data_IF_299058793039
#
_entry.id   IF_299058793039
#
_cell.length_a   1.000
_cell.length_b   1.000
_cell.length_c   1.000
_cell.angle_alpha   90.00
_cell.angle_beta   90.00
_cell.angle_gamma   90.00
#
_symmetry.space_group_name_H-M   'P 1'
#
loop_
_entity.id
_entity.type
_entity.pdbx_description
1 polymer ?
#
# COMPACT_ATOMS: atom_id res chain seq x y z
N UNK A 1 1.86 2.85 -21.94
CA UNK A 1 1.92 2.21 -21.09
C UNK A 1 2.94 0.98 -21.01
N UNK A 2 3.82 1.65 -19.97
CA UNK A 2 5.45 1.34 -20.46
C UNK A 2 5.44 -0.34 -19.22
N UNK A 3 4.60 -0.43 -18.29
CA UNK A 3 4.43 -1.36 -17.43
C UNK A 3 5.27 -2.90 -17.68
N UNK A 4 4.47 -3.14 -18.91
CA UNK A 4 5.13 -4.70 -19.61
C UNK A 4 6.08 -4.38 -20.18
N UNK A 5 6.78 -3.33 -20.92
CA UNK A 5 8.32 -2.97 -20.68
C UNK A 5 9.37 -3.03 -19.82
N UNK A 6 8.69 -2.41 -18.69
CA UNK A 6 10.15 -2.73 -17.77
C UNK A 6 9.66 -3.61 -16.74
N UNK A 7 8.61 -4.58 -16.68
CA UNK A 7 8.62 -6.07 -15.91
C UNK A 7 8.33 -6.48 -16.93
N UNK A 8 9.01 -7.38 -17.68
CA UNK A 8 9.05 -7.97 -19.02
C UNK A 8 8.42 -9.32 -18.40
N UNK A 9 8.09 -10.17 -17.05
CA UNK A 9 6.91 -11.37 -16.41
C UNK A 9 5.45 -10.71 -16.80
N UNK A 10 5.17 -9.64 -17.40
CA UNK A 10 3.63 -9.30 -17.38
C UNK A 10 3.18 -9.38 -18.56
N UNK A 11 4.13 -9.84 -19.32
CA UNK A 11 3.89 -10.07 -20.92
C UNK A 11 4.16 -11.87 -20.77
N UNK A 12 4.51 -12.33 -19.92
CA UNK A 12 4.86 -13.87 -20.36
C UNK A 12 3.40 -14.87 -19.97
N UNK A 13 2.76 -15.38 -21.39
CA UNK A 13 1.71 -16.03 -21.07
C UNK A 13 1.44 -17.12 -19.71
N UNK A 14 2.16 -17.54 -18.94
CA UNK A 14 2.45 -18.07 -17.63
C UNK A 14 2.26 -17.57 -16.11
N UNK A 15 2.12 -15.78 -16.57
CA UNK A 15 1.07 -15.54 -15.87
C UNK A 15 0.32 -15.34 -15.37
N UNK A 16 -0.20 -16.18 -14.74
CA UNK A 16 -1.71 -16.29 -14.32
C UNK A 16 -2.37 -15.74 -12.99
N UNK A 17 -3.86 -15.10 -12.43
CA UNK A 17 -3.74 -14.61 -11.30
C UNK A 17 -5.34 -15.20 -11.17
N UNK A 18 -5.94 -15.42 -10.41
CA UNK A 18 -7.83 -14.96 -9.80
C UNK A 18 -7.84 -14.12 -10.22
N UNK A 19 -6.67 -12.97 -9.28
CA UNK A 19 -7.40 -11.57 -8.78
C UNK A 19 -6.07 -10.21 -9.21
N UNK A 20 -6.20 -9.64 -9.79
CA UNK A 20 -5.24 -8.35 -10.37
C UNK A 20 -5.79 -7.10 -9.68
N UNK A 21 -4.63 -6.24 -9.19
CA UNK A 21 -5.45 -5.36 -8.50
C UNK A 21 -4.33 -4.14 -8.75
N UNK A 22 -4.32 -2.83 -9.81
CA UNK A 22 -3.62 -2.09 -10.53
C UNK A 22 -3.60 -0.83 -9.72
N UNK A 23 -2.47 0.14 -9.82
CA UNK A 23 -3.06 1.75 -9.29
C UNK A 23 -2.27 2.37 -10.60
N UNK A 24 -2.66 3.61 -10.83
CA UNK A 24 -1.88 4.78 -11.76
C UNK A 24 -2.26 5.76 -10.50
N UNK A 25 -0.71 6.59 -10.07
CA UNK A 25 -0.82 7.81 -9.24
C UNK A 25 -0.79 8.94 -10.18
N UNK A 26 -1.57 10.20 -9.54
CA UNK A 26 -1.06 11.29 -10.11
C UNK A 26 -0.55 12.18 -8.92
N UNK A 27 0.35 12.81 -8.87
CA UNK A 27 0.93 13.31 -7.83
C UNK A 27 1.02 14.50 -7.67
N UNK A 28 1.52 15.19 -6.87
CA UNK A 28 1.85 16.66 -6.84
C UNK A 28 3.21 17.04 -6.38
N UNK A 29 4.41 15.91 -6.82
CA UNK A 29 5.45 15.77 -6.67
C UNK A 29 6.43 15.39 -8.12
N UNK A 30 7.47 16.27 -8.35
CA UNK A 30 8.31 16.31 -9.63
C UNK A 30 9.23 14.76 -8.93
N UNK A 31 9.72 14.41 -7.86
CA UNK A 31 10.82 13.46 -7.55
C UNK A 31 10.31 12.71 -7.49
N UNK A 32 10.03 11.23 -8.44
CA UNK A 32 9.54 9.90 -8.19
C UNK A 32 10.12 9.51 -6.81
N UNK A 33 9.24 8.36 -6.22
CA UNK A 33 9.44 7.57 -4.68
C UNK A 33 8.72 6.14 -5.29
N UNK A 34 9.70 5.14 -5.35
CA UNK A 34 9.69 3.67 -6.04
C UNK A 34 8.85 3.40 -4.38
N UNK A 35 9.20 3.96 -3.63
CA UNK A 35 8.08 3.36 -1.90
C UNK A 35 6.69 3.46 -2.34
N UNK A 36 6.49 4.92 -2.85
CA UNK A 36 4.97 5.62 -2.74
C UNK A 36 4.07 5.10 -3.97
N UNK A 37 4.77 4.21 -4.93
CA UNK A 37 3.42 3.22 -5.63
C UNK A 37 3.00 2.10 -5.20
N UNK A 38 1.77 2.63 -5.48
CA UNK A 38 0.65 1.59 -5.15
C UNK A 38 0.37 0.47 -6.69
N UNK A 39 -0.07 -1.12 -6.46
CA UNK A 39 -0.37 -1.31 -5.16
C UNK A 39 0.31 -1.19 -3.61
N UNK A 40 -0.23 -1.09 -2.56
CA UNK A 40 0.53 -1.33 -1.08
C UNK A 40 -0.05 -2.65 -0.82
N UNK A 41 0.51 -3.62 -0.17
CA UNK A 41 0.59 -4.90 0.45
C UNK A 41 -1.36 -5.56 0.56
N UNK A 42 -1.92 -4.72 0.52
CA UNK A 42 -3.35 -5.25 1.12
C UNK A 42 -4.19 -3.99 0.24
N UNK A 43 -3.46 -2.81 -0.01
CA UNK A 43 -4.50 -1.72 -0.22
C UNK A 43 -4.10 -1.22 -1.56
N UNK A 44 -4.80 -0.50 -2.71
CA UNK A 44 -4.92 0.53 -3.62
C UNK A 44 -5.54 1.33 -3.23
N UNK A 45 -5.49 2.99 -3.50
CA UNK A 45 -6.50 3.97 -2.97
C UNK A 45 -6.24 4.83 -3.80
N UNK A 46 -7.48 4.94 -4.66
CA UNK A 46 -7.66 6.54 -5.26
C UNK A 46 -8.16 7.66 -4.44
N UNK A 47 -8.03 9.12 -4.27
CA UNK A 47 -8.51 9.82 -3.71
C UNK A 47 -7.24 10.57 -2.78
N UNK A 48 -7.27 11.10 -1.64
CA UNK A 48 -6.62 11.74 -0.42
C UNK A 48 -7.15 11.51 0.35
N UNK A 49 -6.19 11.01 1.75
CA UNK A 49 -7.24 11.06 2.79
C UNK A 49 -6.72 12.62 4.08
N UNK A 50 -7.73 13.15 4.10
CA UNK A 50 -8.08 14.98 4.44
C UNK A 50 -7.14 14.73 5.57
N UNK A 51 -7.91 13.70 6.42
CA UNK A 51 -7.49 13.29 7.99
C UNK A 51 -6.26 12.74 8.46
N UNK A 52 -5.16 12.29 7.88
CA UNK A 52 -4.17 11.28 7.71
C UNK A 52 -3.53 11.46 9.22
N UNK A 53 -3.65 12.70 9.71
CA UNK A 53 -2.85 13.07 11.30
C UNK A 53 -3.85 12.89 11.95
N UNK A 54 -4.46 13.25 12.04
CA UNK A 54 -5.90 12.59 13.40
C UNK A 54 -6.18 11.03 13.48
N UNK A 55 -5.91 10.33 12.44
CA UNK A 55 -6.37 8.97 12.27
C UNK A 55 -4.69 8.06 12.86
N UNK A 56 -3.58 9.08 12.30
CA UNK A 56 -2.24 8.24 12.97
C UNK A 56 -2.55 8.90 14.69
N UNK A 57 -2.86 9.90 15.24
CA UNK A 57 -2.60 10.12 16.88
C UNK A 57 -3.85 9.25 17.36
N UNK A 58 -5.03 8.98 16.97
CA UNK A 58 -5.86 8.41 17.13
C UNK A 58 -5.27 6.55 17.27
N UNK A 59 -4.75 5.99 16.42
CA UNK A 59 -4.21 4.77 16.32
C UNK A 59 -3.09 4.56 17.10
N UNK A 60 -1.97 5.31 17.46
CA UNK A 60 -1.13 5.37 18.72
C UNK A 60 -1.83 5.83 19.84
N UNK A 61 -2.46 6.55 20.14
CA UNK A 61 -3.05 6.78 21.20
C UNK A 61 -4.16 5.38 21.77
N UNK A 62 -4.46 4.95 20.90
CA UNK A 62 -4.67 3.27 21.01
C UNK A 62 -4.17 2.35 20.66
N UNK A 63 -2.69 2.08 20.75
CA UNK A 63 -1.97 1.15 20.67
C UNK A 63 -1.64 0.42 21.73
N UNK A 64 -2.22 0.91 22.85
CA UNK A 64 -2.08 -0.14 24.07
C UNK A 64 -3.41 -1.40 24.06
N UNK A 65 -4.39 -1.03 23.01
CA UNK A 65 -5.26 -2.23 22.83
C UNK A 65 -5.17 -3.24 21.65
N UNK A 66 -3.66 -2.77 21.27
CA UNK A 66 -3.58 -3.64 20.60
C UNK A 66 -2.51 -5.28 20.30
N UNK A 67 -3.48 -5.87 21.18
CA UNK A 67 -3.44 -7.14 21.35
C UNK A 67 -4.14 -8.23 20.79
N UNK A 68 -3.35 -9.57 20.38
CA UNK A 68 -3.64 -10.69 19.60
C UNK A 68 -2.55 -11.87 19.55
N UNK A 69 -2.93 -12.62 20.05
CA UNK A 69 -1.95 -13.98 20.37
C UNK A 69 -1.29 -14.48 18.85
N UNK A 70 -2.08 -14.14 18.01
CA UNK A 70 -1.81 -14.44 16.54
C UNK A 70 -0.62 -13.04 16.08
N UNK A 71 -0.76 -12.67 16.49
CA UNK A 71 0.62 -11.31 16.07
C UNK A 71 1.23 -10.93 17.10
N UNK A 72 2.30 -11.33 17.93
CA UNK A 72 2.44 -11.46 19.55
C UNK A 72 3.38 -10.04 19.59
N UNK A 73 3.98 -9.33 18.40
CA UNK A 73 4.59 -8.05 18.04
C UNK A 73 3.62 -6.87 17.41
N UNK A 74 2.80 -6.90 17.68
CA UNK A 74 1.37 -6.28 16.83
C UNK A 74 1.85 -4.92 17.88
N UNK A 75 2.34 -4.63 19.22
CA UNK A 75 1.77 -3.17 19.71
C UNK A 75 3.39 -2.69 19.38
N UNK A 76 3.90 -3.19 18.95
CA UNK A 76 5.45 -2.53 18.08
C UNK A 76 5.10 -2.03 16.80
N UNK A 77 4.14 -2.12 16.39
CA UNK A 77 3.57 -2.18 14.48
C UNK A 77 3.21 -0.57 14.82
N UNK A 78 2.70 -0.18 15.70
CA UNK A 78 2.52 1.53 15.59
C UNK A 78 2.56 2.84 16.37
#
# INVERSE_FOLDING_TARGET
TDLPRLYLDLADLRLESAICLFHQRFSTNTVPRWPLAQPFRYLAHNGEINTITGNRQWARARTYKFQTPLIPDLHDAA
#
